data_IF_567867481714
#
_entry.id   IF_567867481714
#
_cell.length_a   1.000
_cell.length_b   1.000
_cell.length_c   1.000
_cell.angle_alpha   90.00
_cell.angle_beta   90.00
_cell.angle_gamma   90.00
#
_symmetry.space_group_name_H-M   'P 1'
#
loop_
_entity.id
_entity.type
_entity.pdbx_description
1 polymer ?
#
# COMPACT_ATOMS: atom_id res chain seq x y z
N UNK A 1 3.05 15.32 -3.60
CA UNK A 1 4.66 15.02 -3.86
C UNK A 1 5.29 14.07 -4.88
N UNK A 2 6.01 14.23 -5.83
CA UNK A 2 6.12 12.92 -6.87
C UNK A 2 6.80 11.65 -6.21
N UNK A 3 6.43 10.18 -6.12
CA UNK A 3 7.14 9.55 -5.64
C UNK A 3 8.24 9.36 -6.75
N UNK A 4 9.11 8.40 -6.40
CA UNK A 4 10.16 7.80 -6.99
C UNK A 4 9.93 6.83 -7.67
N UNK A 5 10.74 7.09 -9.10
CA UNK A 5 10.24 6.02 -9.97
C UNK A 5 10.74 4.74 -9.76
N UNK A 6 9.93 3.57 -10.12
CA UNK A 6 10.96 2.45 -9.99
C UNK A 6 12.06 1.75 -10.50
N UNK A 7 12.83 1.42 -9.42
CA UNK A 7 14.29 1.34 -10.24
C UNK A 7 14.64 -0.18 -11.37
N UNK A 8 15.14 0.11 -11.74
CA UNK A 8 15.56 -0.93 -13.22
C UNK A 8 15.26 -2.20 -12.84
N UNK A 9 15.73 -2.85 -11.68
CA UNK A 9 15.39 -4.36 -11.39
C UNK A 9 13.54 -4.58 -11.20
N UNK A 10 12.96 -3.60 -10.31
CA UNK A 10 11.10 -3.59 -10.49
C UNK A 10 10.95 -3.40 -11.32
N UNK A 11 11.26 -2.47 -12.47
CA UNK A 11 10.89 -2.40 -13.57
C UNK A 11 10.87 -3.76 -14.58
N UNK A 12 11.80 -4.40 -14.31
CA UNK A 12 11.99 -5.75 -14.97
C UNK A 12 11.24 -6.75 -14.68
N UNK A 13 11.07 -6.43 -13.39
CA UNK A 13 10.13 -7.78 -12.75
C UNK A 13 8.64 -7.82 -13.24
N UNK A 14 8.18 -6.34 -13.51
CA UNK A 14 6.92 -6.12 -13.68
C UNK A 14 6.71 -6.35 -15.21
N UNK A 15 7.75 -6.53 -15.82
CA UNK A 15 7.55 -6.95 -17.62
C UNK A 15 7.60 -8.14 -17.65
N UNK A 16 8.30 -8.37 -17.38
CA UNK A 16 8.71 -10.10 -16.80
C UNK A 16 7.27 -11.24 -17.01
N UNK A 17 6.65 -10.71 -15.66
CA UNK A 17 5.33 -10.60 -14.99
C UNK A 17 3.68 -10.73 -15.82
N UNK A 18 4.30 -9.35 -16.79
CA UNK A 18 3.04 -9.38 -17.75
C UNK A 18 3.20 -9.85 -19.01
N UNK A 19 4.27 -10.41 -19.26
CA UNK A 19 4.79 -11.74 -20.47
C UNK A 19 4.51 -13.07 -20.68
N UNK A 20 4.18 -13.81 -19.13
CA UNK A 20 3.96 -15.06 -18.96
C UNK A 20 3.45 -15.66 -17.95
N UNK A 21 2.71 -14.84 -17.28
CA UNK A 21 2.06 -15.24 -15.95
C UNK A 21 0.37 -14.77 -15.95
N UNK A 22 -0.41 -15.38 -15.27
CA UNK A 22 -1.50 -14.49 -14.83
C UNK A 22 -1.25 -13.66 -13.81
N UNK A 23 -1.66 -12.70 -14.31
CA UNK A 23 -1.38 -11.01 -13.25
C UNK A 23 -2.91 -10.74 -12.54
N UNK A 24 -3.44 -11.24 -11.54
CA UNK A 24 -4.23 -10.94 -10.96
C UNK A 24 -4.51 -10.01 -9.54
N UNK A 25 -2.55 -9.95 -9.01
CA UNK A 25 -2.65 -9.40 -8.16
C UNK A 25 -2.47 -7.88 -8.44
N UNK A 26 -2.75 -7.33 -7.00
CA UNK A 26 -2.76 -5.68 -6.97
C UNK A 26 -1.76 -5.09 -5.40
N UNK A 27 -1.36 -4.67 -5.48
CA UNK A 27 -0.95 -3.26 -4.59
C UNK A 27 -1.90 -2.35 -4.10
N UNK A 28 -2.27 -2.19 -3.18
CA UNK A 28 -3.00 -0.38 -2.94
C UNK A 28 -2.59 -0.21 -1.59
N UNK A 29 -3.38 1.21 -1.65
CA UNK A 29 -2.80 2.22 -0.37
C UNK A 29 -4.23 2.41 0.07
N UNK A 30 -4.22 2.57 1.24
CA UNK A 30 -5.27 3.16 1.92
C UNK A 30 -5.15 4.31 2.64
N UNK A 31 -5.69 5.55 2.69
CA UNK A 31 -5.83 6.43 3.48
C UNK A 31 -6.27 6.14 5.10
N UNK A 32 -5.59 6.51 5.84
CA UNK A 32 -6.31 6.28 7.45
C UNK A 32 -6.52 7.91 7.86
N UNK A 33 -7.28 7.38 8.98
CA UNK A 33 -7.43 8.51 9.35
C UNK A 33 -6.23 9.11 10.50
N UNK A 34 -6.06 10.66 10.63
CA UNK A 34 -5.22 10.90 11.56
C UNK A 34 -4.98 10.26 13.06
N UNK A 35 -6.19 9.76 13.33
CA UNK A 35 -6.28 9.42 14.46
C UNK A 35 -5.56 8.20 14.76
N UNK A 36 -5.03 7.67 13.67
CA UNK A 36 -4.13 6.57 13.98
C UNK A 36 -2.76 6.88 14.81
N UNK A 37 -2.35 7.97 14.86
CA UNK A 37 -1.41 8.43 15.37
C UNK A 37 -1.28 8.75 17.00
N UNK A 38 -2.57 8.37 17.14
CA UNK A 38 -3.20 8.03 18.57
C UNK A 38 -2.26 6.52 19.24
N UNK A 39 -2.38 5.55 18.08
CA UNK A 39 -1.66 4.07 18.12
C UNK A 39 -0.08 4.23 18.58
N UNK A 40 0.19 3.76 19.49
CA UNK A 40 1.83 3.83 19.80
C UNK A 40 2.42 2.60 18.96
N UNK A 41 1.94 1.99 18.26
CA UNK A 41 2.70 1.20 17.45
C UNK A 41 3.09 1.53 16.07
N UNK A 42 1.77 2.39 15.83
CA UNK A 42 2.23 3.21 14.25
C UNK A 42 3.15 4.16 14.83
N UNK A 43 2.86 5.10 15.79
CA UNK A 43 3.63 5.94 15.99
C UNK A 43 5.56 5.85 15.76
N UNK A 44 5.91 4.12 16.53
CA UNK A 44 6.88 3.42 16.44
C UNK A 44 7.43 3.09 14.87
N UNK A 45 6.74 2.32 14.62
CA UNK A 45 6.86 2.12 12.94
C UNK A 45 6.98 3.36 12.01
N UNK A 46 6.85 4.70 12.47
CA UNK A 46 6.90 5.90 11.89
C UNK A 46 7.76 6.85 12.17
N UNK A 47 9.19 6.48 13.08
CA UNK A 47 9.75 7.27 13.65
C UNK A 47 10.20 9.16 13.12
N UNK A 48 10.06 8.84 11.54
CA UNK A 48 10.31 10.18 11.00
C UNK A 48 9.04 10.40 10.46
N UNK A 49 8.45 10.12 10.58
CA UNK A 49 6.88 10.77 10.44
C UNK A 49 6.94 12.47 10.41
N UNK A 50 6.24 12.80 9.06
CA UNK A 50 6.20 14.51 8.68
C UNK A 50 4.90 15.19 9.40
N UNK A 51 4.57 15.71 10.11
CA UNK A 51 3.34 16.18 10.45
C UNK A 51 2.90 16.78 9.81
N UNK A 52 1.53 16.50 9.27
CA UNK A 52 0.59 16.87 8.25
C UNK A 52 0.56 16.21 7.54
N UNK A 53 1.77 15.27 7.00
CA UNK A 53 1.64 14.40 5.37
C UNK A 53 0.55 13.24 5.96
N UNK A 54 0.17 12.69 4.94
CA UNK A 54 -0.65 11.27 5.06
C UNK A 54 -0.78 9.90 5.80
N UNK A 55 -1.45 10.05 6.22
CA UNK A 55 -1.16 8.17 7.13
C UNK A 55 -1.32 7.26 6.38
N UNK A 56 -1.61 6.21 5.98
CA UNK A 56 -1.43 5.36 4.75
C UNK A 56 -1.17 3.90 5.14
N UNK A 57 -2.13 2.99 5.01
CA UNK A 57 -2.06 1.37 4.76
C UNK A 57 -1.87 0.50 3.19
N UNK A 58 -0.68 0.36 3.21
CA UNK A 58 -0.30 -0.61 2.11
C UNK A 58 -0.38 -2.39 2.01
N UNK A 59 -1.21 -2.84 1.29
CA UNK A 59 -0.84 -3.98 0.92
C UNK A 59 -1.07 -4.49 -0.08
N UNK A 60 -0.98 -6.06 -0.05
CA UNK A 60 -1.29 -6.40 -1.59
C UNK A 60 -3.08 -7.29 -1.51
N UNK A 61 -3.46 -7.88 -2.55
CA UNK A 61 -4.23 -8.51 -3.21
C UNK A 61 -4.81 -9.25 -3.91
N UNK A 62 -5.21 -10.27 -3.73
CA UNK A 62 -5.54 -11.48 -5.65
C UNK A 62 -7.06 -10.66 -5.60
N UNK A 63 -7.41 -9.51 -5.47
CA UNK A 63 -8.98 -9.30 -5.47
C UNK A 63 -8.84 -7.91 -5.88
N UNK A 64 -9.64 -7.43 -6.39
CA UNK A 64 -9.68 -6.22 -7.05
C UNK A 64 -9.81 -5.17 -5.60
N UNK A 65 -8.67 -4.45 -5.35
CA UNK A 65 -8.33 -2.93 -4.47
C UNK A 65 -9.67 -2.54 -3.86
N UNK A 66 -10.55 -2.56 -4.69
CA UNK A 66 -12.05 -2.36 -4.04
C UNK A 66 -12.90 -3.15 -3.48
N UNK A 67 -12.93 -4.12 -3.51
CA UNK A 67 -13.28 -5.15 -3.16
C UNK A 67 -12.91 -5.90 -1.83
N UNK A 68 -11.65 -5.59 -1.66
CA UNK A 68 -10.91 -6.04 -0.59
C UNK A 68 -10.72 -4.77 0.46
N UNK A 69 -10.99 -3.56 0.21
CA UNK A 69 -10.97 -2.28 0.67
C UNK A 69 -12.39 -2.76 1.71
N UNK A 70 -13.09 -2.99 0.48
CA UNK A 70 -14.94 -2.93 1.46
C UNK A 70 -14.66 -4.45 2.53
N UNK A 71 -14.46 -5.49 1.94
CA UNK A 71 -13.79 -6.61 2.72
C UNK A 71 -13.33 -6.33 4.32
N UNK A 72 -12.28 -5.22 4.02
CA UNK A 72 -11.43 -4.72 5.26
C UNK A 72 -12.61 -4.24 6.45
N UNK A 73 -13.33 -2.76 5.61
CA UNK A 73 -14.35 -2.09 6.56
C UNK A 73 -14.99 -3.08 7.23
N UNK A 74 -15.58 -3.94 6.11
CA UNK A 74 -16.70 -5.17 6.98
C UNK A 74 -15.97 -5.95 7.96
N UNK A 75 -14.92 -6.33 8.03
CA UNK A 75 -14.00 -6.92 9.16
C UNK A 75 -13.91 -8.52 8.58
N UNK A 76 -14.05 -8.75 7.34
CA UNK A 76 -13.42 -9.90 7.04
C UNK A 76 -12.12 -9.76 6.40
N UNK A 77 -11.34 -10.70 7.74
CA UNK A 77 -9.83 -11.10 7.36
C UNK A 77 -9.00 -9.49 7.73
N UNK A 78 -9.43 -8.51 8.27
CA UNK A 78 -9.37 -7.34 8.17
C UNK A 78 -8.14 -7.24 8.74
N UNK A 79 -7.58 -5.97 8.20
CA UNK A 79 -6.32 -5.42 9.03
C UNK A 79 -7.43 -4.32 10.04
N UNK A 80 -6.71 -4.48 11.53
CA UNK A 80 -7.68 -3.52 12.40
C UNK A 80 -7.38 -1.62 12.01
N UNK A 81 -5.94 -1.44 11.58
CA UNK A 81 -5.85 -0.34 11.10
C UNK A 81 -6.78 0.20 10.00
N UNK A 82 -6.93 -0.64 9.01
CA UNK A 82 -7.92 -0.16 7.62
C UNK A 82 -9.29 -0.16 8.51
N UNK A 83 -9.87 -1.40 9.26
CA UNK A 83 -10.94 -1.44 9.41
C UNK A 83 -11.64 -0.33 10.27
N UNK A 84 -10.13 0.29 11.67
CA UNK A 84 -10.83 1.25 12.20
C UNK A 84 -10.91 2.38 11.72
N UNK A 85 -9.40 2.78 11.03
CA UNK A 85 -8.82 3.93 10.52
C UNK A 85 -9.47 4.37 8.92
N UNK A 86 -9.35 3.27 8.94
CA UNK A 86 -9.53 3.62 7.30
C UNK A 86 -10.68 4.25 6.39
N UNK A 87 -9.89 5.44 5.66
CA UNK A 87 -10.85 6.32 4.89
C UNK A 87 -11.44 6.19 3.37
N UNK A 88 -10.23 5.75 2.68
CA UNK A 88 -10.55 5.22 1.01
C UNK A 88 -9.61 4.84 0.69
N UNK A 89 -9.72 4.24 -0.73
CA UNK A 89 -8.17 4.04 -1.20
C UNK A 89 -7.66 5.74 -1.90
N UNK A 90 -6.08 4.98 -2.34
CA UNK A 90 -5.31 6.42 -2.77
C UNK A 90 -4.87 5.72 -4.12
N UNK A 91 -6.20 5.59 -5.13
CA UNK A 91 -5.59 5.26 -6.60
C UNK A 91 -4.08 5.42 -7.08
N UNK A 92 -3.91 6.73 -7.14
CA UNK A 92 -2.97 7.84 -8.31
C UNK A 92 -1.91 6.92 -7.29
N UNK A 93 -1.49 6.36 -6.34
CA UNK A 93 -0.06 6.21 -5.78
C UNK A 93 -0.09 4.59 -6.60
N UNK A 94 -1.15 3.57 -7.05
CA UNK A 94 -0.75 2.56 -7.09
C UNK A 94 -1.54 1.94 -8.57
N UNK A 95 -2.13 2.61 -8.97
CA UNK A 95 -3.12 2.07 -10.45
C UNK A 95 -1.89 1.70 -11.19
N UNK A 96 -1.03 2.40 -11.72
CA UNK A 96 -0.83 2.22 -12.76
C UNK A 96 0.17 1.42 -12.79
N UNK A 97 0.34 0.54 -11.52
CA UNK A 97 1.39 -0.43 -11.29
C UNK A 97 0.48 -2.11 -11.47
N UNK A 98 -0.85 -1.99 -11.35
CA UNK A 98 -1.53 -2.76 -11.44
C UNK A 98 -2.16 -3.13 -12.68
N UNK A 99 -2.58 -4.58 -12.90
CA UNK A 99 -2.56 -5.51 -12.09
C UNK A 99 -0.93 -6.42 -12.22
N UNK A 100 -0.40 -7.00 -11.35
CA UNK A 100 0.76 -7.72 -11.43
C UNK A 100 0.58 -9.32 -10.85
N UNK A 101 2.20 -10.09 -10.71
CA UNK A 101 1.95 -11.26 -10.19
C UNK A 101 1.75 -11.26 -8.82
N UNK A 102 1.67 -12.58 -8.31
CA UNK A 102 1.90 -12.30 -6.25
C UNK A 102 3.25 -11.96 -6.03
N UNK A 103 4.51 -12.73 -7.13
CA UNK A 103 5.80 -12.11 -6.58
C UNK A 103 6.19 -10.67 -6.50
N UNK A 104 5.58 -9.87 -8.21
CA UNK A 104 5.76 -8.54 -8.16
C UNK A 104 5.32 -7.67 -7.03
N UNK A 105 3.97 -8.28 -6.59
CA UNK A 105 2.97 -7.43 -5.58
C UNK A 105 3.56 -7.59 -4.51
N UNK A 106 4.15 -8.92 -4.34
CA UNK A 106 4.93 -8.82 -2.84
C UNK A 106 6.11 -7.85 -2.48
N UNK A 107 6.80 -7.55 -3.50
CA UNK A 107 8.31 -6.37 -4.01
C UNK A 107 7.66 -5.35 -4.01
N UNK A 108 6.58 -4.84 -4.74
CA UNK A 108 6.31 -3.31 -4.40
C UNK A 108 5.46 -2.91 -3.08
N UNK A 109 4.70 -4.01 -2.54
CA UNK A 109 4.15 -3.83 -1.23
C UNK A 109 5.50 -3.10 -0.69
N UNK A 110 6.79 -3.82 -0.60
CA UNK A 110 7.22 -3.11 0.48
C UNK A 110 7.99 -2.18 -0.16
N UNK A 111 8.33 -2.14 -1.31
CA UNK A 111 8.86 -0.46 -2.11
C UNK A 111 8.36 0.36 -1.47
N UNK A 112 6.95 0.67 -1.97
CA UNK A 112 6.15 1.05 -1.69
C UNK A 112 5.95 1.58 -0.62
N UNK A 113 6.16 1.03 0.37
CA UNK A 113 5.77 1.10 1.87
C UNK A 113 7.20 2.06 2.37
N UNK A 114 8.17 1.51 1.86
CA UNK A 114 9.18 2.24 2.82
C UNK A 114 9.81 3.52 1.70
N UNK A 115 9.01 3.71 0.22
CA UNK A 115 9.08 5.09 -0.67
C UNK A 115 8.11 6.40 0.15
N UNK A 116 7.01 5.54 0.83
CA UNK A 116 5.64 6.87 1.39
C UNK A 116 6.79 7.40 2.66
N UNK A 117 7.54 6.26 3.61
CA UNK A 117 8.05 6.47 4.64
C UNK A 117 8.78 7.61 4.20
N UNK A 118 9.66 7.33 3.45
CA UNK A 118 11.08 8.38 3.03
C UNK A 118 10.24 9.72 2.55
N UNK A 119 9.08 9.63 1.89
CA UNK A 119 8.13 10.78 1.41
C UNK A 119 7.97 11.51 3.35
N UNK A 120 7.92 10.97 4.24
CA UNK A 120 7.50 11.86 5.25
C UNK A 120 6.15 11.12 5.96
N UNK A 121 5.31 10.36 5.36
CA UNK A 121 4.47 9.76 5.21
C UNK A 121 4.29 8.78 6.52
N UNK A 122 2.97 8.79 7.40
CA UNK A 122 2.64 7.81 8.71
C UNK A 122 2.29 5.87 7.58
N UNK A 123 2.57 5.20 7.79
CA UNK A 123 2.89 4.07 7.03
C UNK A 123 3.01 2.45 7.79
N UNK A 124 1.59 2.25 7.45
CA UNK A 124 1.60 0.80 7.94
C UNK A 124 1.64 -0.18 7.40
N UNK A 125 2.27 -1.48 6.50
CA UNK A 125 2.38 -2.65 5.98
C UNK A 125 1.65 -3.66 6.49
N UNK A 126 1.01 -3.91 5.51
CA UNK A 126 0.43 -5.33 5.55
C UNK A 126 1.41 -6.81 6.12
#
# INVERSE_FOLDING_TARGET
MARAPLNHCQALVLVRDTMGRRNHYHVYVVELSKDVLYESRFRRANPDYVTGKPCVYVGMTGLDPDVRFDKHKAGIQANRYVQRFGLRLLPDLYEVYDPMSYDAARDLEVELAIDLRESGYGVWQA
#
